data_IF_071705539306
#
_entry.id   IF_071705539306
#
_cell.length_a   1.000
_cell.length_b   1.000
_cell.length_c   1.000
_cell.angle_alpha   90.00
_cell.angle_beta   90.00
_cell.angle_gamma   90.00
#
_symmetry.space_group_name_H-M   'P 1'
#
loop_
_entity.id
_entity.type
_entity.pdbx_description
1 polymer ?
#
# COMPACT_ATOMS: atom_id res chain seq x y z
N UNK A 1 -0.82 -10.99 -63.63
CA UNK A 1 -2.06 -10.23 -62.66
C UNK A 1 -0.99 -10.99 -61.68
N UNK A 2 -0.15 -9.99 -60.72
CA UNK A 2 1.00 -10.24 -60.09
C UNK A 2 0.23 -9.51 -58.49
N UNK A 3 0.26 -10.45 -57.58
CA UNK A 3 -0.57 -10.35 -56.41
C UNK A 3 0.52 -10.04 -55.78
N UNK A 4 0.68 -8.33 -54.99
CA UNK A 4 1.78 -8.08 -54.07
C UNK A 4 1.30 -8.87 -52.94
N UNK A 5 2.64 -9.30 -52.28
CA UNK A 5 2.10 -9.55 -50.98
C UNK A 5 2.78 -8.82 -50.01
N UNK A 6 2.14 -8.75 -48.84
CA UNK A 6 2.34 -7.53 -47.68
C UNK A 6 3.36 -7.82 -46.80
N UNK A 7 4.02 -6.97 -46.20
CA UNK A 7 5.12 -7.61 -45.20
C UNK A 7 4.14 -7.44 -43.93
N UNK A 8 4.33 -9.14 -43.50
CA UNK A 8 3.91 -9.10 -42.12
C UNK A 8 4.88 -8.04 -40.81
N UNK A 9 3.94 -7.70 -40.25
CA UNK A 9 3.90 -6.32 -39.16
C UNK A 9 4.80 -7.47 -37.76
N UNK A 10 5.93 -7.64 -37.59
CA UNK A 10 6.38 -8.17 -36.05
C UNK A 10 5.77 -7.34 -35.72
N UNK A 11 5.56 -7.18 -34.33
CA UNK A 11 4.99 -7.12 -33.10
C UNK A 11 6.26 -6.12 -32.29
N UNK A 12 6.14 -4.90 -31.84
CA UNK A 12 6.99 -4.15 -31.08
C UNK A 12 7.45 -4.85 -30.02
N UNK A 13 9.34 -5.17 -29.93
CA UNK A 13 9.93 -5.33 -29.00
C UNK A 13 9.87 -4.59 -28.36
N UNK A 14 9.18 -4.05 -26.79
CA UNK A 14 8.87 -3.41 -26.03
C UNK A 14 9.87 -3.28 -24.75
N UNK A 15 11.37 -3.02 -25.73
CA UNK A 15 12.37 -2.93 -24.58
C UNK A 15 12.26 -1.82 -24.01
N UNK A 16 11.60 -1.96 -22.92
CA UNK A 16 11.16 -0.37 -22.17
C UNK A 16 12.65 -0.07 -21.58
N UNK A 17 13.05 1.80 -22.34
CA UNK A 17 14.56 2.21 -22.24
C UNK A 17 14.42 2.38 -20.74
N UNK A 18 15.96 1.81 -20.27
CA UNK A 18 16.69 2.41 -19.05
C UNK A 18 16.28 3.77 -18.41
N UNK A 19 15.38 4.41 -18.10
CA UNK A 19 15.39 5.91 -17.76
C UNK A 19 16.20 6.64 -16.86
N UNK A 20 17.68 6.51 -17.06
CA UNK A 20 18.64 7.40 -16.58
C UNK A 20 18.45 8.56 -16.21
N UNK A 21 17.69 9.52 -15.58
CA UNK A 21 17.29 10.58 -15.29
C UNK A 21 18.75 10.76 -14.87
N UNK A 22 19.57 11.59 -15.63
CA UNK A 22 21.01 13.01 -15.04
C UNK A 22 20.16 14.06 -14.45
N UNK A 23 20.86 13.75 -12.98
CA UNK A 23 20.51 15.11 -12.37
C UNK A 23 21.60 16.17 -12.68
N UNK A 24 21.51 16.95 -13.64
CA UNK A 24 22.09 18.12 -14.52
C UNK A 24 23.07 18.71 -12.92
N UNK A 25 23.03 18.69 -12.13
CA UNK A 25 23.46 19.51 -11.25
C UNK A 25 24.15 19.02 -10.51
N UNK A 26 24.61 17.71 -9.81
CA UNK A 26 25.08 17.14 -9.20
C UNK A 26 26.17 16.13 -9.48
N UNK A 27 25.69 15.64 -10.55
CA UNK A 27 26.56 14.54 -12.08
C UNK A 27 25.56 12.84 -11.22
N UNK A 28 24.98 12.98 -10.31
CA UNK A 28 24.57 11.51 -9.90
C UNK A 28 23.43 10.95 -10.47
N UNK A 29 23.98 10.32 -10.98
CA UNK A 29 22.88 8.88 -11.82
C UNK A 29 21.78 8.13 -10.74
N UNK A 30 20.39 9.15 -10.71
CA UNK A 30 19.47 7.86 -10.01
C UNK A 30 19.45 7.06 -10.75
N UNK A 31 19.43 6.02 -9.90
CA UNK A 31 19.07 4.35 -10.73
C UNK A 31 17.90 3.65 -9.90
N UNK A 32 16.90 3.55 -10.86
CA UNK A 32 15.91 2.65 -10.77
C UNK A 32 16.01 1.13 -11.26
N UNK A 33 15.77 0.17 -9.95
CA UNK A 33 15.42 -1.06 -10.06
C UNK A 33 14.16 -1.69 -9.67
N UNK A 34 13.74 -3.26 -10.78
CA UNK A 34 13.06 -3.72 -10.64
C UNK A 34 12.90 -4.59 -9.26
N UNK A 35 12.00 -4.77 -8.19
CA UNK A 35 12.38 -5.69 -7.34
C UNK A 35 11.00 -5.89 -7.02
N UNK A 36 10.60 -7.41 -6.40
CA UNK A 36 9.36 -7.59 -5.99
C UNK A 36 9.40 -7.56 -4.40
N UNK A 37 7.87 -7.09 -4.32
CA UNK A 37 7.88 -6.12 -3.12
C UNK A 37 8.24 -7.38 -1.63
N UNK A 38 8.39 -8.29 -1.27
CA UNK A 38 8.34 -9.26 -0.57
C UNK A 38 10.35 -9.39 -0.49
N UNK A 39 11.14 -8.96 -1.51
CA UNK A 39 12.38 -8.39 -1.20
C UNK A 39 12.88 -7.71 -0.59
N UNK A 40 12.14 -6.60 0.08
CA UNK A 40 11.92 -5.40 0.72
C UNK A 40 11.03 -5.06 2.06
N UNK A 41 10.02 -6.01 1.98
CA UNK A 41 9.09 -6.08 2.75
C UNK A 41 8.67 -7.34 3.33
N UNK A 42 7.94 -7.25 4.60
CA UNK A 42 7.25 -8.65 4.74
C UNK A 42 5.44 -8.13 4.59
N UNK A 43 5.22 -8.99 4.06
CA UNK A 43 3.57 -9.25 3.55
C UNK A 43 2.87 -10.05 4.58
N UNK A 44 2.47 -9.36 5.66
CA UNK A 44 1.57 -9.66 6.71
C UNK A 44 0.01 -10.03 7.03
N UNK A 45 -0.39 -10.80 6.58
CA UNK A 45 -2.21 -11.14 6.45
C UNK A 45 -2.48 -11.16 8.51
N UNK A 46 -3.51 -10.61 8.20
CA UNK A 46 -4.20 -10.29 9.46
C UNK A 46 -5.32 -11.75 10.17
N UNK A 47 -5.48 -11.58 11.63
CA UNK A 47 -6.79 -12.53 12.03
C UNK A 47 -7.60 -11.93 12.89
N UNK A 48 -8.53 -12.11 12.87
CA UNK A 48 -9.73 -11.87 13.57
C UNK A 48 -10.31 -13.18 15.35
N UNK A 49 -10.03 -12.44 16.82
CA UNK A 49 -10.61 -13.06 17.78
C UNK A 49 -11.49 -13.48 17.81
N UNK A 50 -12.27 -14.54 18.26
CA UNK A 50 -13.85 -15.24 18.39
C UNK A 50 -14.62 -14.03 18.75
N UNK A 51 -15.52 -13.95 17.63
CA UNK A 51 -16.57 -12.68 18.20
C UNK A 51 -17.62 -13.40 19.01
N UNK A 52 -17.54 -14.78 19.40
CA UNK A 52 -18.47 -15.25 20.15
C UNK A 52 -17.80 -15.23 21.98
N UNK A 53 -16.61 -14.82 22.35
CA UNK A 53 -16.04 -14.63 23.48
C UNK A 53 -16.03 -13.03 23.81
N UNK A 54 -16.76 -11.98 24.17
CA UNK A 54 -16.45 -10.49 24.87
C UNK A 54 -15.22 -10.13 25.31
N UNK A 55 -14.90 -11.21 26.35
CA UNK A 55 -13.81 -10.83 26.70
C UNK A 55 -11.88 -10.83 25.51
N UNK A 56 -12.36 -10.80 24.50
CA UNK A 56 -10.94 -10.47 23.29
C UNK A 56 -11.30 -9.36 23.18
N UNK A 57 -12.34 -8.60 23.42
CA UNK A 57 -12.42 -7.46 22.94
C UNK A 57 -12.67 -6.37 24.12
N UNK A 58 -12.78 -4.89 23.42
CA UNK A 58 -12.89 -3.69 24.24
C UNK A 58 -11.54 -3.60 25.06
N UNK A 59 -10.74 -3.86 24.58
CA UNK A 59 -9.13 -3.88 25.09
C UNK A 59 -8.65 -2.86 24.68
N UNK A 60 -7.02 -2.24 24.46
CA UNK A 60 -6.27 -1.48 24.45
C UNK A 60 -5.66 -1.62 23.58
N UNK A 61 -5.49 -2.89 22.40
CA UNK A 61 -5.05 -3.22 21.06
C UNK A 61 -5.67 -2.90 19.61
N UNK A 62 -5.17 -1.91 19.45
CA UNK A 62 -5.58 -1.09 17.97
C UNK A 62 -6.15 -1.95 17.20
N UNK A 63 -7.72 -2.89 16.69
CA UNK A 63 -7.69 -3.72 15.60
C UNK A 63 -8.45 -3.30 14.66
N UNK A 64 -7.92 -3.49 13.17
CA UNK A 64 -8.26 -2.33 11.95
C UNK A 64 -9.33 -3.32 11.62
N UNK A 65 -10.32 -3.20 10.95
CA UNK A 65 -11.26 -4.18 10.00
C UNK A 65 -11.12 -2.84 8.42
N UNK A 66 -11.26 -3.64 7.18
CA UNK A 66 -11.32 -2.78 6.00
C UNK A 66 -12.70 -1.78 5.51
N UNK A 67 -13.58 -1.64 6.62
CA UNK A 67 -14.57 -0.86 6.71
C UNK A 67 -13.96 0.73 7.14
N UNK A 68 -12.86 0.50 8.03
CA UNK A 68 -12.18 1.77 8.55
C UNK A 68 -11.12 2.77 7.61
N UNK A 69 -10.33 2.01 6.38
CA UNK A 69 -9.98 2.38 5.98
C UNK A 69 -10.51 3.20 4.55
N UNK A 70 -10.68 4.61 4.81
CA UNK A 70 -10.84 5.38 3.77
C UNK A 70 -9.94 6.04 3.46
N UNK A 71 -10.18 7.38 2.61
CA UNK A 71 -9.84 8.32 2.58
C UNK A 71 -8.32 8.80 3.06
N UNK A 72 -7.78 8.58 4.35
CA UNK A 72 -6.66 8.97 5.42
C UNK A 72 -5.60 8.15 4.73
N UNK A 73 -4.74 8.81 4.47
CA UNK A 73 -3.62 8.63 4.56
C UNK A 73 -3.06 8.24 6.03
N UNK A 74 -3.20 8.26 7.13
CA UNK A 74 -2.89 7.72 8.76
C UNK A 74 -3.80 7.17 9.49
N UNK A 75 -3.80 6.35 9.92
CA UNK A 75 -4.49 5.50 11.08
C UNK A 75 -3.12 5.50 12.45
N UNK A 76 -3.93 5.83 13.57
CA UNK A 76 -3.29 5.79 14.61
C UNK A 76 -4.43 5.08 15.96
N UNK A 77 -5.85 5.28 15.53
CA UNK A 77 -6.64 4.16 16.54
C UNK A 77 -7.74 3.39 15.37
N UNK A 78 -7.96 2.29 16.25
CA UNK A 78 -9.09 1.99 15.65
C UNK A 78 -10.76 1.90 15.93
N UNK A 79 -11.73 1.79 15.28
CA UNK A 79 -13.01 1.60 16.17
C UNK A 79 -13.20 0.61 17.28
N UNK A 80 -12.48 -0.92 16.49
CA UNK A 80 -12.93 -1.53 17.80
C UNK A 80 -11.36 -2.31 18.26
N UNK A 81 -11.06 -2.66 19.45
CA UNK A 81 -9.97 -2.79 19.81
C UNK A 81 -10.19 -4.37 20.81
N UNK A 82 -9.06 -4.82 20.34
CA UNK A 82 -8.86 -6.38 21.08
C UNK A 82 -8.16 -6.11 22.59
N UNK A 83 -8.22 -6.90 23.11
CA UNK A 83 -7.71 -7.51 25.02
C UNK A 83 -5.95 -8.07 24.89
N UNK A 84 -5.15 -8.44 25.33
CA UNK A 84 -4.22 -9.18 25.35
C UNK A 84 -4.66 -11.07 25.19
N UNK A 85 -5.67 -11.01 25.99
CA UNK A 85 -6.57 -12.33 26.00
C UNK A 85 -6.91 -12.52 24.50
N UNK A 86 -7.48 -11.60 23.99
CA UNK A 86 -8.42 -12.14 22.02
C UNK A 86 -6.38 -11.60 21.33
N UNK A 87 -5.74 -11.10 21.83
CA UNK A 87 -4.52 -11.08 20.49
C UNK A 87 -4.09 -12.49 20.80
N UNK A 88 -3.64 -12.86 21.94
CA UNK A 88 -2.84 -14.28 22.12
C UNK A 88 -3.95 -15.45 21.90
N UNK A 89 -5.38 -15.40 21.73
CA UNK A 89 -5.78 -16.34 21.21
C UNK A 89 -6.47 -16.65 19.87
N UNK A 90 -5.88 -16.00 19.42
CA UNK A 90 -6.22 -15.43 17.74
C UNK A 90 -5.02 -15.51 16.89
N UNK A 91 -4.71 -15.65 15.56
CA UNK A 91 -3.93 -15.38 14.46
C UNK A 91 -3.49 -14.13 14.27
N UNK A 92 -4.31 -13.06 14.85
CA UNK A 92 -4.01 -11.67 14.57
C UNK A 92 -2.34 -11.56 14.68
N UNK A 93 -1.68 -10.44 14.52
CA UNK A 93 -0.52 -10.21 14.46
C UNK A 93 0.13 -8.96 14.93
N UNK A 94 0.79 -8.15 15.42
CA UNK A 94 0.95 -6.99 15.83
C UNK A 94 2.11 -6.33 14.50
N UNK A 95 1.31 -5.54 14.19
CA UNK A 95 1.90 -4.62 13.35
C UNK A 95 2.85 -3.54 13.45
N UNK A 96 4.50 -3.08 12.86
CA UNK A 96 4.75 -1.74 14.09
C UNK A 96 4.16 -0.55 12.85
N UNK A 97 4.54 0.17 13.90
CA UNK A 97 4.37 1.96 13.37
C UNK A 97 5.32 1.89 11.90
N UNK A 98 4.29 2.49 10.95
CA UNK A 98 5.23 2.92 9.40
C UNK A 98 4.47 1.71 8.36
N UNK A 99 3.82 0.63 8.80
CA UNK A 99 3.70 -0.58 8.30
C UNK A 99 2.27 -0.17 7.17
N UNK A 100 2.55 -0.21 5.94
CA UNK A 100 1.16 0.08 5.18
C UNK A 100 0.40 -1.12 5.17
N UNK A 101 -0.93 -0.70 5.46
CA UNK A 101 -2.38 -1.53 5.16
C UNK A 101 -2.79 -1.39 4.32
N UNK A 102 -3.14 -2.73 3.36
CA UNK A 102 -3.72 -2.65 2.19
C UNK A 102 -4.92 -3.45 2.10
N UNK A 103 -5.81 -3.51 2.12
CA UNK A 103 -7.18 -4.33 2.05
C UNK A 103 -7.03 -4.86 1.00
N UNK A 104 -7.23 -6.49 1.23
CA UNK A 104 -6.95 -7.15 0.25
C UNK A 104 -8.13 -8.38 -0.54
N UNK A 105 -9.73 -7.55 0.27
CA UNK A 105 -10.71 -8.13 -0.30
C UNK A 105 -11.54 -7.57 0.15
N UNK A 106 -13.09 -7.37 -0.44
CA UNK A 106 -14.39 -6.46 -0.35
C UNK A 106 -13.81 -4.91 -0.28
N UNK A 107 -13.46 -4.54 -1.53
CA UNK A 107 -12.77 -3.43 -2.00
C UNK A 107 -10.91 -3.24 -1.65
N UNK A 108 -10.72 -4.29 -2.75
CA UNK A 108 -9.20 -4.36 -2.86
C UNK A 108 -8.35 -2.90 -3.00
N UNK A 109 -7.18 -3.24 -2.28
CA UNK A 109 -6.15 -1.66 -2.57
C UNK A 109 -6.87 -0.21 -1.74
N UNK A 110 -7.53 -0.45 -0.68
CA UNK A 110 -7.81 0.95 0.05
C UNK A 110 -6.36 0.54 1.10
N UNK A 111 -5.46 1.73 1.29
CA UNK A 111 -4.25 1.71 1.89
C UNK A 111 -4.02 2.66 2.97
N UNK A 112 -3.74 2.80 3.83
CA UNK A 112 -3.57 3.66 5.27
C UNK A 112 -2.17 3.21 5.87
N UNK A 113 -1.31 4.09 6.62
CA UNK A 113 0.33 4.24 7.49
C UNK A 113 0.00 4.06 8.43
N UNK A 114 0.24 3.26 9.04
CA UNK A 114 0.04 2.86 10.67
C UNK A 114 0.77 4.12 11.60
N UNK A 115 0.53 4.99 12.33
CA UNK A 115 1.01 5.80 13.40
C UNK A 115 1.40 5.52 14.96
N UNK A 116 0.43 4.02 15.16
CA UNK A 116 0.49 3.43 16.31
C UNK A 116 0.93 1.96 15.74
N UNK A 117 1.30 1.29 16.67
CA UNK A 117 1.17 -0.16 16.53
C UNK A 117 -0.06 -1.13 16.29
N UNK A 118 -0.50 -1.89 16.23
CA UNK A 118 -2.08 -2.56 16.00
C UNK A 118 -2.04 -3.48 15.10
N UNK A 119 -3.07 -4.08 14.81
CA UNK A 119 -3.73 -5.56 14.10
C UNK A 119 -4.42 -5.13 13.16
N UNK A 120 -4.70 -6.52 12.52
CA UNK A 120 -5.56 -6.07 11.26
C UNK A 120 -6.56 -7.62 11.42
N UNK A 121 -7.71 -7.43 10.70
CA UNK A 121 -8.18 -8.57 10.40
C UNK A 121 -7.87 -9.53 9.47
N UNK A 122 -8.43 -10.62 9.05
CA UNK A 122 -7.46 -11.26 7.37
C UNK A 122 -8.21 -10.82 6.45
N UNK A 123 -8.88 -9.29 6.14
CA UNK A 123 -9.06 -8.86 4.96
C UNK A 123 -7.77 -8.15 4.60
N UNK A 124 -6.70 -8.13 5.13
CA UNK A 124 -5.52 -7.06 4.78
C UNK A 124 -4.23 -8.29 4.28
N UNK A 125 -3.43 -7.41 3.46
CA UNK A 125 -2.19 -8.20 3.34
C UNK A 125 -1.41 -7.01 3.57
N UNK A 126 -0.90 -6.92 4.50
CA UNK A 126 -0.03 -5.57 5.56
C UNK A 126 1.43 -5.52 5.11
N UNK A 127 1.90 -4.60 4.62
CA UNK A 127 3.18 -4.51 4.21
C UNK A 127 4.23 -3.80 5.10
N UNK A 128 4.89 -4.50 5.68
CA UNK A 128 5.87 -4.06 6.80
C UNK A 128 7.57 -4.15 6.12
N UNK A 129 7.57 -2.58 5.82
CA UNK A 129 8.60 -2.18 4.96
C UNK A 129 10.08 -2.53 5.63
N UNK A 130 11.03 -3.35 5.50
CA UNK A 130 12.16 -3.44 5.75
C UNK A 130 13.18 -2.62 5.77
N UNK A 131 13.97 -2.22 7.31
CA UNK A 131 14.25 -0.90 7.49
C UNK A 131 15.45 -0.98 6.61
N UNK A 132 15.74 0.45 6.06
CA UNK A 132 16.58 0.77 4.83
C UNK A 132 16.96 0.09 3.64
N UNK A 133 15.44 -0.91 3.49
CA UNK A 133 15.42 -0.96 1.77
C UNK A 133 14.15 -0.50 1.55
N UNK A 134 12.66 -0.16 2.37
CA UNK A 134 11.74 0.13 1.26
C UNK A 134 11.21 1.47 2.75
N UNK A 135 10.73 2.92 2.50
CA UNK A 135 10.31 3.78 2.80
C UNK A 135 9.00 3.70 2.66
N UNK A 136 8.11 3.89 3.76
CA UNK A 136 6.52 3.18 4.07
C UNK A 136 5.81 4.75 3.04
N UNK A 137 6.04 5.84 3.23
CA UNK A 137 5.29 7.04 2.50
C UNK A 137 5.76 6.69 0.73
N UNK A 138 7.15 6.53 0.45
CA UNK A 138 7.35 6.01 -0.97
C UNK A 138 6.35 4.80 -1.19
N UNK A 139 6.03 3.33 -1.11
CA UNK A 139 5.46 2.12 -1.10
C UNK A 139 4.14 2.53 -0.53
N UNK A 140 3.12 3.73 -0.31
CA UNK A 140 2.25 3.94 -0.18
C UNK A 140 2.01 5.07 -1.23
N UNK A 141 3.05 5.64 -1.51
CA UNK A 141 2.74 6.67 -3.25
C UNK A 141 2.15 6.16 -3.95
N UNK A 142 2.52 4.12 -4.16
CA UNK A 142 1.99 3.59 -5.46
C UNK A 142 1.13 2.96 -4.85
N UNK A 143 -0.27 3.46 -4.24
CA UNK A 143 -1.06 2.73 -4.03
C UNK A 143 -2.63 2.59 -5.22
N UNK A 144 -2.10 3.01 -6.35
CA UNK A 144 -2.99 2.69 -7.21
C UNK A 144 -2.79 1.68 -8.20
N UNK A 145 -0.85 1.20 -8.08
CA UNK A 145 -0.37 0.51 -8.98
C UNK A 145 -0.49 -1.18 -7.87
N UNK A 146 -0.17 -0.97 -6.69
CA UNK A 146 -0.60 -2.17 -5.67
C UNK A 146 -2.05 -2.29 -6.14
N UNK A 147 -3.30 -1.45 -6.31
CA UNK A 147 -4.61 -1.66 -6.55
C UNK A 147 -4.58 -2.46 -7.76
N UNK A 148 -4.14 -2.01 -8.49
CA UNK A 148 -4.65 -2.34 -9.82
C UNK A 148 -3.78 -4.08 -10.23
N UNK A 149 -2.52 -4.17 -9.67
CA UNK A 149 -2.19 -5.57 -9.42
C UNK A 149 -2.93 -6.34 -8.53
N UNK A 150 -3.46 -5.80 -7.70
CA UNK A 150 -4.32 -6.73 -6.57
C UNK A 150 -5.67 -7.19 -7.42
N UNK A 151 -6.22 -6.14 -7.96
CA UNK A 151 -7.53 -6.59 -8.47
C UNK A 151 -7.56 -7.34 -10.06
N UNK A 152 -6.02 -7.18 -10.70
CA UNK A 152 -5.84 -8.49 -11.79
C UNK A 152 -5.29 -9.57 -10.83
N UNK A 153 -4.52 -9.47 -10.47
CA UNK A 153 -4.25 -11.45 -9.61
C UNK A 153 -5.22 -11.58 -8.77
N UNK A 154 -5.88 -11.17 -8.00
CA UNK A 154 -7.15 -11.29 -7.41
C UNK A 154 -8.57 -12.26 -8.14
N UNK A 155 -8.91 -11.43 -9.60
CA UNK A 155 -9.73 -11.64 -10.38
C UNK A 155 -9.99 -13.01 -11.04
N UNK A 156 -8.88 -13.95 -10.64
CA UNK A 156 -8.64 -15.43 -11.26
C UNK A 156 -9.36 -16.38 -9.95
N UNK A 157 -9.98 -15.96 -9.37
CA UNK A 157 -10.70 -16.76 -7.73
C UNK A 157 -12.00 -16.58 -7.72
N UNK A 158 -13.19 -17.77 -7.51
CA UNK A 158 -14.30 -17.49 -6.87
C UNK A 158 -14.72 -16.73 -5.64
N UNK A 159 -13.71 -15.95 -4.89
CA UNK A 159 -13.41 -14.57 -4.45
C UNK A 159 -12.51 -13.99 -4.59
N UNK A 160 -12.67 -12.62 -4.77
CA UNK A 160 -11.52 -11.82 -5.51
C UNK A 160 -10.94 -11.15 -4.03
N UNK A 161 -9.98 -12.24 -3.82
CA UNK A 161 -8.93 -11.87 -3.28
C UNK A 161 -7.46 -12.19 -3.52
N UNK A 162 -6.34 -10.95 -2.52
CA UNK A 162 -5.07 -11.63 -2.78
C UNK A 162 -4.35 -11.85 -1.87
N UNK A 163 -3.93 -13.14 -2.13
CA UNK A 163 -2.69 -13.57 -1.03
C UNK A 163 -2.01 -12.87 -1.18
N UNK A 164 -0.98 -13.05 0.56
CA UNK A 164 0.42 -12.82 0.69
C UNK A 164 1.42 -13.05 -0.55
N UNK A 165 1.13 -14.07 -0.75
CA UNK A 165 2.27 -14.91 -2.04
C UNK A 165 1.99 -13.65 -3.05
N UNK A 166 0.80 -13.57 -3.38
CA UNK A 166 0.63 -12.68 -4.36
C UNK A 166 1.13 -11.46 -4.41
N UNK A 167 0.63 -10.61 -3.21
CA UNK A 167 1.51 -9.35 -3.12
C UNK A 167 3.10 -9.53 -2.63
N UNK A 168 3.90 -10.08 -1.80
CA UNK A 168 4.97 -10.50 -2.20
C UNK A 168 5.47 -10.50 -3.77
N UNK A 169 5.06 -11.06 -4.49
CA UNK A 169 5.48 -11.24 -5.88
C UNK A 169 5.04 -10.06 -6.69
N UNK A 170 4.83 -9.20 -6.52
CA UNK A 170 4.20 -7.75 -7.10
C UNK A 170 5.47 -7.32 -7.56
N UNK A 171 6.07 -7.36 -8.55
CA UNK A 171 6.90 -6.22 -9.19
C UNK A 171 7.00 -4.79 -9.28
N UNK A 172 8.14 -4.46 -8.32
CA UNK A 172 8.14 -2.17 -8.15
C UNK A 172 9.29 -2.10 -9.25
N UNK A 173 9.17 -0.90 -9.60
CA UNK A 173 10.25 0.04 -9.93
C UNK A 173 10.25 0.91 -8.79
N UNK A 174 11.92 0.67 -8.38
CA UNK A 174 11.94 1.78 -7.30
C UNK A 174 13.55 1.92 -7.46
N UNK A 175 13.86 3.47 -6.55
CA UNK A 175 14.82 3.93 -6.75
C UNK A 175 15.88 3.00 -5.89
N UNK A 176 16.95 2.66 -6.06
CA UNK A 176 18.00 1.72 -5.40
C UNK A 176 18.56 2.34 -4.14
N UNK A 177 18.35 4.27 -3.81
CA UNK A 177 18.66 4.06 -2.49
C UNK A 177 17.24 4.65 -1.88
N UNK A 178 17.63 4.22 -0.41
CA UNK A 178 16.90 4.83 0.44
C UNK A 178 16.63 6.93 0.44
N UNK A 179 17.91 7.37 -0.11
CA UNK A 179 17.05 8.66 0.32
C UNK A 179 16.80 9.12 -0.80
N UNK A 180 16.69 8.73 -1.95
CA UNK A 180 15.64 8.65 -3.22
C UNK A 180 14.29 8.47 -2.62
N UNK A 181 13.84 7.29 -2.16
CA UNK A 181 12.99 6.71 -1.92
C UNK A 181 12.03 7.69 -0.49
N UNK A 182 13.01 8.23 0.72
CA UNK A 182 12.60 8.91 1.18
C UNK A 182 11.79 10.70 0.40
N UNK A 183 12.84 10.86 -0.40
CA UNK A 183 13.02 11.93 -0.99
C UNK A 183 11.40 12.11 -1.73
N UNK A 184 11.08 11.52 -2.54
CA UNK A 184 9.94 11.10 -3.54
C UNK A 184 8.81 10.85 -2.19
N UNK A 185 8.90 10.14 -0.95
CA UNK A 185 7.77 9.82 -0.26
C UNK A 185 7.69 11.43 0.43
N UNK A 186 8.62 12.12 0.65
CA UNK A 186 8.03 13.37 1.52
C UNK A 186 7.82 14.35 0.30
N UNK A 187 8.12 14.28 -1.13
CA UNK A 187 7.16 15.00 -1.74
C UNK A 187 5.88 14.80 -1.88
N UNK A 188 5.61 13.67 -2.04
CA UNK A 188 3.91 13.05 -1.81
C UNK A 188 3.46 13.51 -1.00
N UNK A 189 3.84 12.98 0.48
CA UNK A 189 3.72 14.29 1.85
C UNK A 189 3.24 15.31 1.64
N UNK A 190 3.65 16.21 1.30
CA UNK A 190 4.04 17.27 1.08
C UNK A 190 2.54 17.89 0.30
N UNK A 191 2.64 17.17 -0.67
CA UNK A 191 1.62 17.43 -1.57
C UNK A 191 -0.03 16.82 -1.30
N UNK A 192 -0.10 15.93 -0.68
CA UNK A 192 -1.27 15.46 0.12
C UNK A 192 -1.28 16.40 1.32
N UNK A 193 -0.43 16.78 2.22
CA UNK A 193 -0.89 17.65 2.96
C UNK A 193 -1.19 19.16 2.50
N UNK A 194 -0.90 19.62 1.60
CA UNK A 194 -1.64 20.89 0.77
C UNK A 194 -2.58 20.42 0.13
N UNK A 195 -2.89 19.65 -0.32
CA UNK A 195 -4.43 19.22 -1.01
C UNK A 195 -5.52 19.26 0.56
N UNK A 196 -5.48 18.59 1.60
CA UNK A 196 -6.12 18.34 2.83
C UNK A 196 -5.94 19.84 2.84
N UNK A 197 -5.17 20.58 3.10
CA UNK A 197 -5.64 22.12 3.60
C UNK A 197 -6.50 23.30 2.35
N UNK A 198 -5.98 22.62 1.24
CA UNK A 198 -7.26 23.45 0.36
C UNK A 198 -8.52 22.87 0.47
N UNK A 199 -8.97 21.77 0.65
CA UNK A 199 -10.09 20.72 0.89
C UNK A 199 -10.51 21.38 2.13
N UNK A 200 -9.94 21.74 3.16
CA UNK A 200 -10.74 22.25 4.54
C UNK A 200 -11.21 23.34 4.49
N UNK A 201 -10.24 24.23 3.61
CA UNK A 201 -10.55 25.91 3.30
C UNK A 201 -11.33 26.08 2.85
N UNK A 202 -11.71 25.15 1.86
CA UNK A 202 -13.17 25.17 0.41
C UNK A 202 -14.34 24.52 1.94
N UNK A 203 -14.06 23.75 2.11
CA UNK A 203 -15.61 23.69 2.82
C UNK A 203 -15.88 24.31 4.05
N UNK A 204 -14.82 25.22 5.09
CA UNK A 204 -15.17 26.16 5.76
C UNK A 204 -15.59 27.77 5.06
N UNK A 205 -15.24 27.73 4.17
CA UNK A 205 -16.05 29.48 2.92
C UNK A 205 -17.45 29.16 2.56
N UNK A 206 -17.91 27.24 2.34
CA UNK A 206 -19.52 26.79 1.85
C UNK A 206 -20.24 27.06 3.27
N UNK A 207 -19.98 27.16 4.66
CA UNK A 207 -20.62 26.93 5.62
C UNK A 207 -21.61 28.43 5.74
N UNK A 208 -23.16 28.37 5.63
CA UNK A 208 -23.82 30.08 5.53
C UNK A 208 -23.67 29.98 6.90
N UNK A 209 -23.60 31.54 6.64
CA UNK A 209 -23.21 32.36 8.24
C UNK A 209 -24.42 32.23 8.94
N UNK A 210 -24.72 31.59 9.97
CA UNK A 210 -25.90 31.61 10.44
C UNK A 210 -26.29 33.11 11.41
#
# INVERSE_FOLDING_TARGET
>A
MSILALPELLPPTHTVPKCASMDLLNGSAYTWEQRKLGEVADIVGGGTPSTSNDDYWDGDIDWYAPAEIADQIYVASSERKITQQGYDNSSAKMLPVGTVLFTSRAGIGKTAILRKEGCTNQGFQSIVPHINELDSYFIFSRSEEMKRYGETVGAGSTFVEVSGKQMANMELMMPTTMEEQVTIGSFFSNLDSLITLHQRKSKIGKMPLK
#
